data_IF_586515601545
#
_entry.id   IF_586515601545
#
_cell.length_a   1.000
_cell.length_b   1.000
_cell.length_c   1.000
_cell.angle_alpha   90.00
_cell.angle_beta   90.00
_cell.angle_gamma   90.00
#
_symmetry.space_group_name_H-M   'P 1'
#
loop_
_entity.id
_entity.type
_entity.pdbx_description
1 polymer ?
#
# COMPACT_ATOMS: atom_id res chain seq x y z
N UNK A 1 14.13 18.07 6.20
CA UNK A 1 12.94 18.00 6.65
C UNK A 1 11.69 18.46 5.77
N UNK A 2 11.68 20.05 5.37
CA UNK A 2 10.60 20.93 4.23
C UNK A 2 10.51 20.12 3.54
N UNK A 3 11.64 19.56 2.68
CA UNK A 3 11.54 19.05 1.28
C UNK A 3 10.47 17.45 1.27
N UNK A 4 10.75 16.70 2.47
CA UNK A 4 10.37 15.43 2.91
C UNK A 4 8.96 15.90 2.85
N UNK A 5 8.88 16.65 4.20
CA UNK A 5 7.05 17.11 4.47
C UNK A 5 6.19 17.57 3.49
N UNK A 6 6.93 18.61 2.33
CA UNK A 6 6.05 18.47 1.06
C UNK A 6 5.50 17.23 -0.06
N UNK A 7 6.54 16.30 -0.07
CA UNK A 7 6.55 15.26 -0.42
C UNK A 7 5.49 14.67 -0.41
N UNK A 8 5.23 14.08 1.38
CA UNK A 8 4.61 13.56 2.11
C UNK A 8 3.15 14.02 2.22
N UNK A 9 2.76 15.41 2.39
CA UNK A 9 1.53 15.62 1.96
C UNK A 9 1.11 15.88 0.26
N UNK A 10 1.79 16.14 -0.18
CA UNK A 10 1.13 15.70 -2.03
C UNK A 10 1.02 14.47 -1.93
N UNK A 11 1.81 13.53 -1.72
CA UNK A 11 1.45 11.67 -1.64
C UNK A 11 0.16 11.49 -0.95
N UNK A 12 0.04 12.21 0.00
CA UNK A 12 -1.24 11.58 1.12
C UNK A 12 -2.71 12.22 0.38
N UNK A 13 -2.50 13.56 -0.01
CA UNK A 13 -3.35 14.20 -1.18
C UNK A 13 -4.10 13.21 -1.55
N UNK A 14 -2.46 13.09 -2.94
CA UNK A 14 -2.95 12.09 -4.56
C UNK A 14 -3.82 10.76 -3.53
N UNK A 15 -3.03 10.17 -2.53
CA UNK A 15 -3.75 9.09 -2.08
C UNK A 15 -5.32 8.77 -1.78
N UNK A 16 -5.27 9.95 -1.02
CA UNK A 16 -6.75 10.16 -0.78
C UNK A 16 -7.89 10.03 -2.13
N UNK A 17 -7.78 11.01 -2.78
CA UNK A 17 -8.22 10.87 -4.20
C UNK A 17 -8.17 9.81 -4.97
N UNK A 18 -7.69 8.84 -4.53
CA UNK A 18 -7.65 7.82 -5.47
C UNK A 18 -8.29 6.77 -4.61
N UNK A 19 -7.84 6.66 -3.48
CA UNK A 19 -8.93 6.05 -2.45
C UNK A 19 -10.67 5.80 -2.67
N UNK A 20 -10.81 7.66 -3.01
CA UNK A 20 -11.83 7.76 -3.25
C UNK A 20 -12.43 7.37 -4.57
N UNK A 21 -11.49 7.61 -5.39
CA UNK A 21 -11.99 7.65 -6.89
C UNK A 21 -12.05 6.03 -7.28
N UNK A 22 -11.60 5.39 -6.38
CA UNK A 22 -12.06 3.74 -6.28
C UNK A 22 -13.08 3.38 -5.38
N UNK A 23 -13.35 3.32 -4.71
CA UNK A 23 -14.08 2.94 -3.79
C UNK A 23 -15.73 3.74 -3.49
N UNK A 24 -15.66 5.28 -3.81
CA UNK A 24 -16.89 5.93 -4.02
C UNK A 24 -17.38 5.80 -5.73
N UNK A 25 -16.80 5.52 -6.53
CA UNK A 25 -17.64 4.93 -7.72
C UNK A 25 -18.51 3.51 -7.64
N UNK A 26 -18.45 2.82 -8.89
CA UNK A 26 -19.02 1.37 -9.35
C UNK A 26 -17.86 0.86 -9.36
N UNK A 27 -16.70 1.11 -9.16
CA UNK A 27 -15.39 0.26 -9.33
C UNK A 27 -14.88 -0.40 -7.55
N UNK A 28 -13.83 -0.86 -7.51
CA UNK A 28 -13.23 -1.54 -6.23
C UNK A 28 -11.87 -1.28 -5.91
N UNK A 29 -11.09 -1.22 -5.62
CA UNK A 29 -8.96 -0.70 -5.29
C UNK A 29 -9.01 -2.21 -5.60
N UNK A 30 -10.11 -3.32 -4.94
CA UNK A 30 -9.43 -4.95 -5.32
C UNK A 30 -9.31 -4.97 -6.81
N UNK A 31 -10.11 -4.23 -7.89
CA UNK A 31 -9.73 -4.80 -9.36
C UNK A 31 -8.68 -3.95 -9.83
N UNK A 32 -8.38 -3.57 -9.06
CA UNK A 32 -6.72 -2.60 -9.60
C UNK A 32 -5.52 -3.10 -9.41
N UNK A 33 -4.39 -3.52 -10.25
CA UNK A 33 -3.38 -4.14 -10.10
C UNK A 33 -2.30 -3.39 -9.41
N UNK A 34 -2.26 -2.05 -9.85
CA UNK A 34 -1.26 -1.32 -9.22
C UNK A 34 -1.41 -0.77 -7.97
N UNK A 35 -2.83 -0.95 -7.14
CA UNK A 35 -3.23 -0.54 -5.87
C UNK A 35 -2.84 -2.15 -5.14
N UNK A 36 -2.89 -3.43 -5.54
CA UNK A 36 -2.55 -4.49 -4.98
C UNK A 36 -0.79 -4.45 -4.87
N UNK A 37 -0.42 -4.09 -5.84
CA UNK A 37 0.75 -3.77 -5.58
C UNK A 37 1.66 -2.86 -4.88
N UNK A 38 0.93 -1.84 -4.52
CA UNK A 38 1.71 -0.98 -3.64
C UNK A 38 1.74 -1.29 -2.23
N UNK A 39 -0.13 -1.59 -2.07
CA UNK A 39 -0.34 -2.32 -0.58
C UNK A 39 0.09 -3.72 -0.06
N UNK A 40 0.60 -4.17 -1.05
CA UNK A 40 0.86 -5.73 -1.09
C UNK A 40 2.91 -6.15 -0.78
N UNK A 41 3.21 -4.15 -0.96
CA UNK A 41 5.08 -4.31 -0.62
C UNK A 41 5.36 -4.85 0.84
N UNK A 42 5.69 -6.21 1.04
CA UNK A 42 6.00 -6.94 2.18
C UNK A 42 7.14 -6.37 2.84
N UNK A 43 7.69 -5.79 3.89
CA UNK A 43 8.59 -5.57 4.36
C UNK A 43 8.90 -6.29 5.71
N UNK A 44 8.75 -7.58 5.28
CA UNK A 44 9.21 -8.72 6.47
C UNK A 44 10.51 -9.09 6.96
N UNK A 45 11.49 -8.51 5.91
CA UNK A 45 12.96 -9.32 6.20
C UNK A 45 13.92 -8.04 7.43
N UNK A 46 13.67 -8.39 8.32
CA UNK A 46 14.42 -7.42 9.26
C UNK A 46 15.94 -7.45 8.97
N UNK A 47 16.11 -5.96 9.17
CA UNK A 47 17.59 -5.12 8.58
C UNK A 47 17.38 -4.83 7.47
N UNK A 48 16.37 -6.02 6.50
CA UNK A 48 16.36 -5.71 5.51
C UNK A 48 14.94 -5.05 5.11
N UNK A 49 14.43 -4.30 5.43
CA UNK A 49 12.99 -3.98 5.03
C UNK A 49 13.10 -1.69 5.69
N UNK A 50 12.13 -1.72 4.41
CA UNK A 50 12.16 -0.28 4.26
C UNK A 50 10.45 0.63 4.72
N UNK A 51 10.41 1.37 5.15
CA UNK A 51 9.79 2.05 5.12
C UNK A 51 8.82 2.59 4.05
N UNK A 52 7.95 2.64 3.23
CA UNK A 52 7.13 2.86 2.07
C UNK A 52 6.12 3.83 2.42
N UNK A 53 6.71 5.24 1.93
CA UNK A 53 5.20 5.80 2.46
C UNK A 53 3.63 5.97 1.98
N UNK A 54 4.07 5.85 0.58
CA UNK A 54 2.88 5.24 -0.11
C UNK A 54 1.78 3.75 0.21
N UNK A 55 2.49 3.15 0.72
CA UNK A 55 1.95 1.66 1.26
C UNK A 55 1.59 2.01 2.73
N UNK A 56 1.99 2.93 3.35
CA UNK A 56 1.53 3.46 4.35
C UNK A 56 -0.12 3.95 4.16
N UNK A 57 0.31 5.50 3.56
CA UNK A 57 -0.67 6.19 3.63
C UNK A 57 -1.93 5.33 2.21
N UNK A 58 -1.71 4.77 1.33
CA UNK A 58 -2.41 3.72 0.91
C UNK A 58 -3.88 3.13 1.91
N UNK A 59 -2.92 2.10 2.30
CA UNK A 59 -3.54 0.99 3.50
C UNK A 59 -4.34 2.00 4.75
N UNK A 60 -3.88 2.84 5.14
CA UNK A 60 -4.07 4.01 6.08
C UNK A 60 -5.45 4.88 5.70
N UNK A 61 -5.72 5.30 4.16
CA UNK A 61 -6.80 5.84 3.88
C UNK A 61 -7.63 4.89 3.24
N UNK A 62 -7.38 3.83 2.85
CA UNK A 62 -8.18 2.35 2.24
C UNK A 62 -9.06 1.60 3.38
N UNK A 63 -8.59 1.53 4.21
CA UNK A 63 -9.12 1.08 6.00
C UNK A 63 -10.57 1.54 6.08
N UNK A 64 -10.87 2.63 6.08
CA UNK A 64 -12.33 2.33 6.41
C UNK A 64 -13.29 1.56 5.32
N UNK A 65 -12.95 1.78 4.07
CA UNK A 65 -13.29 0.75 3.32
C UNK A 65 -13.44 -1.21 3.28
N UNK A 66 -12.71 -0.96 4.55
CA UNK A 66 -12.89 -2.80 5.05
C UNK A 66 -13.74 -2.92 6.33
N UNK A 67 -13.96 -4.45 6.45
CA UNK A 67 -14.61 -4.72 7.82
C UNK A 67 -13.30 -5.40 8.59
N UNK A 68 -12.89 -5.19 9.77
CA UNK A 68 -10.94 -5.63 9.89
C UNK A 68 -11.75 -6.69 11.02
N UNK A 69 -11.13 -7.68 11.39
CA UNK A 69 -11.19 -8.84 12.94
C UNK A 69 -10.10 -9.30 13.03
N UNK A 70 -9.67 -8.86 14.33
CA UNK A 70 -8.15 -9.94 14.60
C UNK A 70 -8.38 -10.85 14.80
N UNK A 71 -7.12 -11.30 14.81
CA UNK A 71 -6.74 -12.67 14.92
C UNK A 71 -6.59 -13.24 16.20
N UNK A 72 -6.76 -14.01 16.98
CA UNK A 72 -6.41 -14.55 18.49
C UNK A 72 -4.86 -15.11 19.01
N UNK A 73 -4.48 -15.71 17.83
CA UNK A 73 -3.11 -16.16 17.07
C UNK A 73 -2.64 -15.49 15.92
N UNK A 74 -2.92 -14.77 15.75
CA UNK A 74 -2.37 -14.46 14.41
C UNK A 74 -0.36 -13.96 14.93
N UNK A 75 0.17 -14.41 13.81
CA UNK A 75 1.87 -13.77 14.26
C UNK A 75 1.70 -12.49 14.00
N UNK A 76 3.05 -11.97 14.58
CA UNK A 76 2.88 -10.40 15.25
C UNK A 76 3.03 -9.32 13.83
N UNK A 77 3.29 -10.27 12.68
CA UNK A 77 3.13 -9.74 11.33
C UNK A 77 1.98 -9.73 10.40
N UNK A 78 0.97 -10.88 11.30
CA UNK A 78 -0.30 -10.02 10.46
C UNK A 78 -1.35 -10.96 11.28
N UNK A 79 -2.12 -9.63 12.25
CA UNK A 79 -2.86 -10.13 13.40
C UNK A 79 -4.21 -9.39 13.12
N UNK A 80 -4.46 -9.00 11.77
CA UNK A 80 -5.82 -8.63 11.79
C UNK A 80 -6.24 -8.95 9.78
N UNK A 81 -7.66 -9.93 9.74
CA UNK A 81 -7.64 -9.76 8.12
C UNK A 81 -9.02 -9.10 8.20
N UNK A 82 -8.82 -8.18 7.33
CA UNK A 82 -9.45 -7.37 6.21
C UNK A 82 -10.16 -7.60 5.31
N UNK A 83 -11.29 -7.86 5.50
CA UNK A 83 -12.35 -8.47 4.39
C UNK A 83 -13.00 -6.77 3.71
N UNK A 84 -12.77 -6.70 2.39
CA UNK A 84 -13.18 -5.31 2.00
C UNK A 84 -14.67 -5.23 1.97
N UNK A 85 -15.31 -4.40 2.26
CA UNK A 85 -16.93 -4.03 2.03
C UNK A 85 -17.57 -4.32 0.93
N UNK A 86 -16.96 -3.99 -0.11
CA UNK A 86 -17.58 -3.86 -1.68
C UNK A 86 -17.73 -5.06 -2.50
N UNK A 87 -16.28 -5.66 -2.37
CA UNK A 87 -15.97 -6.87 -3.51
C UNK A 87 -15.78 -8.51 -2.83
N UNK A 88 -16.09 -8.24 -1.01
CA UNK A 88 -15.39 -9.23 0.00
C UNK A 88 -14.48 -10.10 -0.32
N UNK A 89 -13.37 -9.39 -1.15
CA UNK A 89 -11.86 -9.91 -1.28
C UNK A 89 -11.30 -9.59 0.14
N UNK A 90 -10.17 -10.56 0.44
CA UNK A 90 -10.11 -11.12 1.44
C UNK A 90 -8.12 -10.36 1.68
N UNK A 91 -7.80 -10.04 2.55
CA UNK A 91 -6.09 -9.64 2.88
C UNK A 91 -6.19 -10.04 3.97
N UNK A 92 -4.93 -10.44 4.74
CA UNK A 92 -4.17 -10.06 5.77
C UNK A 92 -3.48 -8.91 5.54
N UNK A 93 -3.42 -8.24 7.12
CA UNK A 93 -2.94 -7.03 7.66
C UNK A 93 -2.15 -7.44 8.77
N UNK A 94 -0.89 -6.55 8.49
CA UNK A 94 0.47 -7.21 9.36
C UNK A 94 1.04 -5.48 9.34
N UNK A 95 0.33 -5.24 11.15
CA UNK A 95 1.51 -4.22 11.61
C UNK A 95 2.68 -4.87 12.71
N UNK A 96 4.15 -4.13 12.53
CA UNK A 96 4.92 -4.91 13.79
C UNK A 96 6.00 -3.82 13.71
N UNK A 97 5.76 -3.46 14.97
CA UNK A 97 7.33 -2.14 15.43
C UNK A 97 8.24 -3.01 16.33
N UNK A 98 9.23 -3.42 15.23
CA UNK A 98 10.73 -3.70 15.64
C UNK A 98 11.20 -2.71 15.83
N UNK A 99 11.79 -2.27 17.42
CA UNK A 99 13.17 -1.39 17.73
C UNK A 99 13.53 0.21 16.81
N UNK A 100 12.73 1.19 16.90
CA UNK A 100 12.92 2.32 16.59
C UNK A 100 13.70 2.56 14.95
N UNK A 101 13.40 1.80 14.19
CA UNK A 101 14.47 1.55 12.49
C UNK A 101 13.15 1.19 11.58
N UNK A 102 12.52 0.13 12.14
CA UNK A 102 11.19 -0.33 10.47
C UNK A 102 10.01 -0.54 11.11
N UNK A 103 9.19 0.43 10.79
CA UNK A 103 7.61 0.35 10.88
C UNK A 103 7.34 -0.37 10.07
N UNK A 104 6.26 -1.66 9.85
CA UNK A 104 5.51 -2.24 9.12
C UNK A 104 4.31 -2.29 8.62
N UNK A 105 3.70 -1.79 7.81
CA UNK A 105 2.48 -2.43 7.33
C UNK A 105 2.42 -2.91 6.21
N UNK A 106 1.70 -4.00 6.05
CA UNK A 106 1.28 -4.66 4.95
C UNK A 106 0.17 -5.48 4.65
N UNK A 107 -0.59 -5.17 3.57
CA UNK A 107 -1.95 -5.41 3.35
C UNK A 107 -1.71 -6.39 2.17
N UNK A 108 -1.41 -7.76 2.69
CA UNK A 108 -1.47 -9.20 1.51
C UNK A 108 -2.93 -9.66 0.87
N UNK A 109 -2.89 -9.82 -0.69
CA UNK A 109 -4.25 -10.27 -1.12
C UNK A 109 -3.98 -11.94 -0.60
N UNK A 110 -4.83 -12.11 0.25
CA UNK A 110 -5.65 -13.82 0.39
C UNK A 110 -6.31 -13.90 -0.49
N UNK A 111 -7.33 -13.83 -0.95
CA UNK A 111 -8.41 -13.86 -2.04
C UNK A 111 -8.78 -12.67 -2.25
N UNK A 112 -8.70 -12.64 -3.72
CA UNK A 112 -9.48 -11.26 -4.56
C UNK A 112 -10.79 -12.30 -5.02
N UNK A 113 -11.78 -11.34 -5.21
CA UNK A 113 -13.16 -11.98 -5.27
C UNK A 113 -13.43 -10.86 -6.74
N UNK A 114 -12.48 -9.23 -6.91
CA UNK A 114 -13.15 -8.32 -7.63
C UNK A 114 -12.41 -9.14 -9.23
N UNK A 115 -12.97 -8.77 -10.27
CA UNK A 115 -12.48 -9.02 -11.39
C UNK A 115 -11.17 -8.00 -12.03
N UNK A 116 -10.18 -8.79 -12.43
CA UNK A 116 -8.98 -7.23 -12.66
C UNK A 116 -9.42 -6.69 -13.76
N UNK A 117 -8.83 -4.92 -13.20
CA UNK A 117 -9.45 -3.93 -14.01
C UNK A 117 -8.13 -3.07 -14.61
N UNK A 118 -8.08 -2.49 -15.90
CA UNK A 118 -6.60 -1.65 -15.56
C UNK A 118 -5.61 -2.00 -15.93
N UNK A 119 -4.70 -1.22 -15.64
CA UNK A 119 -3.15 -1.42 -16.54
C UNK A 119 -3.01 -2.14 -15.16
N UNK A 120 -1.47 -2.93 -15.93
CA UNK A 120 -0.89 -4.02 -14.68
C UNK A 120 0.25 -3.16 -14.11
N UNK A 121 0.66 -4.06 -13.42
CA UNK A 121 2.00 -4.18 -12.81
C UNK A 121 2.97 -3.15 -13.14
N UNK A 122 3.85 -3.02 -12.88
CA UNK A 122 5.18 -2.32 -13.38
C UNK A 122 6.39 -2.83 -12.62
N UNK A 123 7.66 -3.40 -13.08
CA UNK A 123 8.71 -3.30 -12.45
C UNK A 123 9.85 -2.55 -13.15
N UNK A 124 10.44 -1.59 -12.10
CA UNK A 124 10.71 -1.26 -11.00
C UNK A 124 9.34 -0.17 -11.14
N UNK A 125 9.00 -0.66 -9.10
CA UNK A 125 7.54 -0.21 -8.81
C UNK A 125 7.95 1.59 -8.75
N UNK A 126 7.27 2.42 -9.44
CA UNK A 126 7.55 3.80 -9.43
C UNK A 126 7.05 4.71 -7.46
N UNK A 127 7.78 5.29 -7.17
CA UNK A 127 7.04 5.65 -5.66
C UNK A 127 7.91 7.06 -6.16
N UNK A 128 6.90 7.93 -5.09
CA UNK A 128 7.48 9.64 -4.92
C UNK A 128 7.53 10.17 -3.75
N UNK A 129 7.07 9.89 -2.59
CA UNK A 129 7.04 9.94 -1.09
C UNK A 129 8.35 9.29 -0.49
N UNK A 130 8.70 7.77 -1.41
CA UNK A 130 10.06 7.21 -1.68
C UNK A 130 10.05 6.22 -0.19
N UNK A 131 11.34 5.77 -0.07
CA UNK A 131 11.95 5.05 1.03
C UNK A 131 11.98 5.43 2.41
N UNK A 132 12.43 5.18 3.13
CA UNK A 132 12.90 5.43 4.69
C UNK A 132 13.55 4.13 5.35
N UNK A 133 14.89 4.00 6.12
CA UNK A 133 15.30 2.60 6.29
C UNK A 133 16.66 1.89 5.17
N UNK A 134 16.30 0.71 5.94
CA UNK A 134 17.47 -0.50 5.25
C UNK A 134 16.92 -1.82 4.80
N UNK A 135 16.39 -1.84 3.73
CA UNK A 135 16.31 -3.03 2.72
C UNK A 135 15.65 -3.99 2.34
N UNK A 136 14.34 -4.06 1.86
CA UNK A 136 13.62 -4.69 1.00
C UNK A 136 12.15 -3.72 0.80
N UNK A 137 11.77 -4.12 -0.66
CA UNK A 137 12.66 -5.17 -1.87
C UNK A 137 13.88 -4.34 -2.05
N UNK A 138 14.37 -5.20 -2.79
CA UNK A 138 15.71 -4.67 -4.03
C UNK A 138 15.76 -3.17 -3.79
N UNK A 139 16.44 -2.06 -4.00
CA UNK A 139 15.96 -0.69 -4.68
C UNK A 139 16.07 -1.23 -6.15
N UNK A 140 16.95 -2.38 -6.41
CA UNK A 140 16.27 -2.28 -8.26
C UNK A 140 14.93 -2.93 -8.29
N UNK A 141 14.19 -3.05 -7.75
CA UNK A 141 12.48 -3.32 -7.73
C UNK A 141 11.94 -1.88 -7.47
N UNK A 142 12.32 -1.10 -6.76
CA UNK A 142 11.46 -0.03 -7.22
C UNK A 142 12.41 1.69 -7.41
N UNK A 143 11.58 2.77 -8.32
CA UNK A 143 12.34 3.49 -9.20
C UNK A 143 11.86 4.71 -8.07
N UNK A 144 12.49 5.79 -8.13
CA UNK A 144 11.75 7.17 -7.60
C UNK A 144 11.29 7.58 -8.73
N UNK A 145 10.43 8.68 -8.88
CA UNK A 145 9.63 9.13 -9.74
C UNK A 145 9.44 10.68 -9.44
N UNK A 146 8.66 11.45 -10.23
CA UNK A 146 8.56 12.36 -9.96
C UNK A 146 6.84 12.19 -9.51
N UNK A 147 6.73 13.80 -8.56
CA UNK A 147 4.55 13.42 -8.59
C UNK A 147 4.39 13.41 -9.87
N UNK A 148 4.06 14.10 -10.94
CA UNK A 148 3.05 13.92 -12.12
C UNK A 148 3.25 12.03 -12.46
N UNK A 149 4.74 11.43 -12.59
CA UNK A 149 4.61 10.17 -13.11
C UNK A 149 3.93 9.38 -11.55
N UNK A 150 3.92 9.52 -10.88
CA UNK A 150 3.46 9.03 -9.93
C UNK A 150 1.69 9.04 -9.88
N UNK A 151 1.54 10.30 -9.86
CA UNK A 151 0.04 10.57 -10.30
C UNK A 151 -0.60 9.68 -11.16
N UNK A 152 0.06 10.10 -12.29
CA UNK A 152 -0.22 9.50 -13.73
C UNK A 152 -0.31 7.73 -13.17
N UNK A 153 0.63 7.31 -13.09
CA UNK A 153 1.12 6.04 -12.41
C UNK A 153 -0.33 5.15 -11.64
N UNK A 154 -0.62 5.88 -10.69
CA UNK A 154 -1.15 5.33 -9.55
C UNK A 154 -3.02 5.61 -9.99
N UNK A 155 -3.40 6.79 -11.22
CA UNK A 155 -4.36 7.20 -11.03
C UNK A 155 -5.29 6.41 -12.91
N UNK A 156 -3.94 6.30 -13.58
CA UNK A 156 -4.60 4.96 -14.69
C UNK A 156 -5.40 3.81 -14.82
N UNK A 157 -6.52 4.13 -15.06
CA UNK A 157 -7.43 3.38 -14.94
C UNK A 157 -7.51 2.02 -16.07
#
# INVERSE_FOLDING_TARGET
MEEFQIRYNKTSELIEKVVDMYYNGNSCACEYPRFIQIVGINCVDYGKSFKTWETTLLIDKAKKHFETETLENGPECSNEKWTCKKCKSEYNYGWSDFSIAVEREVLLPIKIKATEKGKKTIKPIPLYAGLYGHSYPSKKEIESVTFDSFEKYIMEK
#
